data_IF_047899265585
#
_entry.id   IF_047899265585
#
_cell.length_a   1.000
_cell.length_b   1.000
_cell.length_c   1.000
_cell.angle_alpha   90.00
_cell.angle_beta   90.00
_cell.angle_gamma   90.00
#
_symmetry.space_group_name_H-M   'P 1'
#
loop_
_entity.id
_entity.type
_entity.pdbx_description
1 polymer ?
#
# COMPACT_ATOMS: atom_id res chain seq x y z
N UNK A 1 11.07 -7.72 -7.29
CA UNK A 1 11.02 -7.42 -8.62
C UNK A 1 12.45 -8.40 -9.31
N UNK A 2 12.66 -8.95 -10.74
CA UNK A 2 13.19 -10.01 -11.11
C UNK A 2 13.85 -9.13 -12.08
N UNK A 3 15.13 -9.33 -12.20
CA UNK A 3 16.39 -8.91 -13.53
C UNK A 3 16.74 -9.90 -14.18
N UNK A 4 16.87 -9.70 -15.32
CA UNK A 4 17.42 -11.46 -16.43
C UNK A 4 18.71 -10.71 -17.59
N UNK A 5 19.68 -10.99 -16.92
CA UNK A 5 20.95 -10.59 -18.42
C UNK A 5 20.89 -12.05 -19.36
N UNK A 6 20.99 -11.93 -20.57
CA UNK A 6 21.07 -11.99 -22.03
C UNK A 6 22.39 -12.09 -22.46
N UNK A 7 23.13 -13.42 -22.78
CA UNK A 7 24.61 -13.02 -23.12
C UNK A 7 24.44 -13.69 -24.60
N UNK A 8 24.68 -12.58 -25.72
CA UNK A 8 24.59 -13.21 -27.07
C UNK A 8 26.00 -13.42 -27.62
N UNK A 9 26.59 -14.19 -28.47
CA UNK A 9 26.44 -15.21 -28.75
C UNK A 9 25.67 -16.67 -27.62
N UNK A 10 25.02 -17.06 -27.14
CA UNK A 10 24.96 -17.83 -25.53
C UNK A 10 26.55 -18.84 -25.89
N UNK A 11 27.10 -18.53 -24.28
CA UNK A 11 28.24 -18.87 -24.41
C UNK A 11 28.56 -20.71 -24.22
N UNK A 12 29.75 -21.35 -24.70
CA UNK A 12 30.31 -22.64 -24.10
C UNK A 12 31.04 -22.69 -23.05
N UNK A 13 31.21 -21.99 -22.13
CA UNK A 13 31.97 -21.70 -21.18
C UNK A 13 31.18 -21.68 -19.80
N UNK A 14 31.54 -21.77 -19.14
CA UNK A 14 30.92 -21.84 -17.47
C UNK A 14 30.95 -20.09 -17.17
N UNK A 15 30.08 -19.41 -17.05
CA UNK A 15 30.21 -17.74 -16.84
C UNK A 15 29.78 -17.76 -15.04
N UNK A 16 30.48 -17.11 -14.69
CA UNK A 16 30.13 -16.54 -13.16
C UNK A 16 29.55 -15.04 -12.78
N UNK A 17 28.41 -15.22 -12.58
CA UNK A 17 27.52 -14.13 -12.68
C UNK A 17 27.72 -13.35 -11.29
N UNK A 18 28.38 -11.95 -11.01
CA UNK A 18 28.43 -11.40 -9.75
C UNK A 18 27.45 -9.96 -10.19
N UNK A 19 26.37 -10.55 -8.73
CA UNK A 19 24.73 -9.19 -8.85
C UNK A 19 25.05 -8.53 -7.79
N UNK A 20 25.02 -6.98 -8.06
CA UNK A 20 25.47 -6.03 -7.55
C UNK A 20 23.74 -5.04 -7.50
N UNK A 21 23.10 -4.73 -6.43
CA UNK A 21 22.32 -3.45 -6.33
C UNK A 21 22.57 -2.20 -5.54
N UNK A 22 21.84 -1.36 -5.98
CA UNK A 22 22.36 0.15 -5.63
C UNK A 22 21.40 0.33 -4.33
N UNK A 23 19.83 -0.24 -4.74
CA UNK A 23 19.62 -0.30 -3.43
C UNK A 23 18.30 -1.51 -3.51
N UNK A 24 18.30 -2.35 -1.96
CA UNK A 24 17.29 -3.29 -1.95
C UNK A 24 18.47 -4.61 -1.70
N UNK A 25 17.69 -5.87 -1.54
CA UNK A 25 18.91 -6.91 -1.67
C UNK A 25 18.31 -7.87 -2.72
N UNK A 26 19.19 -8.53 -3.13
CA UNK A 26 19.03 -9.68 -3.96
C UNK A 26 19.03 -11.23 -2.90
N UNK A 27 17.45 -11.66 -3.16
CA UNK A 27 17.06 -12.45 -1.95
C UNK A 27 17.33 -14.08 -2.95
N UNK A 28 17.25 -13.93 -4.03
CA UNK A 28 17.23 -15.46 -4.89
C UNK A 28 18.25 -15.51 -6.02
N UNK A 29 18.92 -16.35 -6.47
CA UNK A 29 19.32 -16.27 -7.94
C UNK A 29 20.85 -15.87 -8.05
N UNK A 30 22.02 -15.59 -6.67
CA UNK A 30 22.74 -14.92 -6.74
C UNK A 30 23.91 -15.81 -7.74
N UNK A 31 24.79 -15.51 -8.11
CA UNK A 31 25.79 -16.28 -9.17
C UNK A 31 24.75 -16.91 -10.69
N UNK A 32 23.50 -16.66 -10.98
CA UNK A 32 22.71 -17.12 -12.09
C UNK A 32 22.62 -15.98 -12.88
N UNK A 33 22.02 -15.71 -13.85
CA UNK A 33 21.55 -15.48 -14.69
C UNK A 33 20.29 -14.73 -14.81
N UNK A 34 19.67 -14.67 -13.27
CA UNK A 34 18.30 -14.13 -13.00
C UNK A 34 17.96 -14.04 -12.01
N UNK A 35 18.27 -12.83 -10.79
CA UNK A 35 17.73 -12.48 -9.63
C UNK A 35 16.78 -12.26 -9.10
N UNK A 36 16.30 -12.39 -8.15
CA UNK A 36 14.90 -11.84 -7.32
C UNK A 36 15.55 -10.79 -5.84
N UNK A 37 15.60 -9.68 -6.54
CA UNK A 37 16.00 -8.77 -5.51
C UNK A 37 14.32 -7.73 -4.78
N UNK A 38 14.63 -8.37 -3.43
CA UNK A 38 13.69 -7.56 -2.40
C UNK A 38 12.88 -6.18 -2.57
N UNK A 39 12.45 -5.40 -2.24
CA UNK A 39 12.19 -4.01 -2.31
C UNK A 39 11.62 -4.17 -1.16
N UNK A 40 12.27 -2.73 -0.43
CA UNK A 40 12.11 -2.04 0.83
C UNK A 40 11.39 -1.04 0.62
N UNK A 41 10.76 -0.64 1.47
CA UNK A 41 8.95 0.26 1.63
C UNK A 41 10.54 2.06 1.38
N UNK A 42 10.99 1.90 2.13
CA UNK A 42 11.92 3.32 1.97
C UNK A 42 12.65 3.50 -0.06
N UNK A 43 12.33 2.36 -0.54
CA UNK A 43 12.76 2.42 -1.39
C UNK A 43 11.47 2.65 -2.78
N UNK A 44 10.43 2.83 -2.07
CA UNK A 44 9.67 3.47 -3.16
C UNK A 44 9.44 4.92 -3.67
N UNK A 45 9.15 4.81 -5.72
CA UNK A 45 9.36 6.37 -5.41
C UNK A 45 10.67 6.32 -5.98
N UNK A 46 11.81 5.46 -5.79
CA UNK A 46 12.96 5.20 -6.20
C UNK A 46 12.89 4.40 -7.79
N UNK A 47 14.18 4.48 -8.51
CA UNK A 47 14.47 3.51 -9.19
C UNK A 47 15.49 2.41 -8.66
N UNK A 48 15.04 1.08 -8.85
CA UNK A 48 16.12 0.12 -8.22
C UNK A 48 17.10 -0.29 -9.71
N UNK A 49 18.14 -0.32 -9.46
CA UNK A 49 19.01 -0.23 -10.13
C UNK A 49 20.11 -2.02 -9.97
N UNK A 50 19.74 -2.69 -10.65
CA UNK A 50 20.84 -4.11 -10.59
C UNK A 50 22.00 -4.13 -12.02
N UNK A 51 22.91 -4.10 -11.08
CA UNK A 51 24.50 -4.60 -11.95
C UNK A 51 25.02 -5.82 -11.83
N UNK A 52 25.15 -6.27 -13.30
CA UNK A 52 25.94 -7.56 -13.20
C UNK A 52 27.26 -7.77 -13.65
N UNK A 53 27.86 -8.03 -12.83
CA UNK A 53 29.44 -8.35 -13.99
C UNK A 53 29.50 -9.81 -13.85
N UNK A 54 29.74 -10.08 -15.30
CA UNK A 54 30.68 -11.13 -15.70
C UNK A 54 31.99 -11.87 -15.75
N UNK A 55 31.99 -13.21 -15.27
CA UNK A 55 33.40 -13.41 -15.49
C UNK A 55 33.27 -14.92 -16.34
N UNK A 56 34.21 -15.07 -17.17
CA UNK A 56 34.66 -16.48 -18.07
C UNK A 56 34.62 -15.77 -19.93
N UNK A 57 34.30 -14.63 -20.03
CA UNK A 57 33.78 -13.96 -21.19
C UNK A 57 35.03 -13.72 -21.77
N UNK A 58 35.33 -13.79 -23.30
CA UNK A 58 36.78 -13.67 -24.07
C UNK A 58 37.06 -12.32 -23.73
N UNK A 59 38.19 -12.50 -23.91
CA UNK A 59 39.08 -10.62 -23.70
C UNK A 59 38.32 -9.92 -24.93
N UNK A 60 38.13 -8.20 -24.45
CA UNK A 60 37.66 -7.83 -25.53
C UNK A 60 36.01 -7.69 -25.66
N UNK A 61 35.31 -8.84 -24.91
CA UNK A 61 33.93 -8.84 -24.31
C UNK A 61 33.26 -7.95 -23.06
N UNK A 62 32.43 -7.09 -23.72
CA UNK A 62 31.80 -6.25 -22.57
C UNK A 62 30.81 -6.86 -21.50
N UNK A 63 31.69 -7.02 -20.38
CA UNK A 63 31.27 -8.36 -19.28
C UNK A 63 30.55 -7.05 -17.98
N UNK A 64 30.19 -5.66 -18.17
CA UNK A 64 29.26 -5.41 -17.32
C UNK A 64 28.16 -4.60 -18.00
N UNK A 65 26.52 -5.20 -17.21
CA UNK A 65 25.77 -4.38 -17.51
C UNK A 65 25.07 -4.10 -16.36
N UNK A 66 23.96 -3.03 -16.93
CA UNK A 66 22.81 -2.49 -15.38
C UNK A 66 21.61 -2.04 -16.20
N UNK A 67 20.79 -2.60 -15.29
CA UNK A 67 19.05 -2.17 -15.71
C UNK A 67 18.80 -0.94 -14.79
N UNK A 68 17.71 -0.47 -14.91
CA UNK A 68 16.93 0.29 -13.63
C UNK A 68 15.52 -0.06 -13.84
N UNK A 69 14.76 -0.45 -13.15
CA UNK A 69 13.18 -0.63 -12.83
C UNK A 69 12.51 0.60 -11.83
N UNK A 70 11.86 0.95 -12.05
CA UNK A 70 10.62 1.85 -11.38
C UNK A 70 10.28 1.46 -10.21
N UNK A 71 10.25 1.61 -8.91
CA UNK A 71 9.58 0.93 -8.16
C UNK A 71 8.19 2.15 -7.81
N UNK A 72 7.34 1.25 -8.42
CA UNK A 72 5.67 1.82 -8.01
C UNK A 72 5.64 1.94 -6.68
N UNK A 73 4.75 3.36 -5.86
CA UNK A 73 5.08 3.49 -4.54
C UNK A 73 3.49 2.84 -3.96
N UNK A 74 4.00 1.22 -3.33
CA UNK A 74 2.34 0.91 -2.85
C UNK A 74 2.28 1.61 -2.10
N UNK A 75 0.88 2.44 -2.25
CA UNK A 75 -0.36 3.50 -1.34
C UNK A 75 -0.80 2.58 -1.30
N UNK A 76 -0.97 2.54 0.07
CA UNK A 76 -1.68 1.73 0.98
C UNK A 76 -2.75 1.90 2.20
N UNK A 77 -3.94 1.34 2.19
CA UNK A 77 -4.87 2.10 3.14
C UNK A 77 -4.18 2.24 4.62
N UNK A 78 -4.85 2.80 5.72
CA UNK A 78 -4.06 2.99 6.91
C UNK A 78 -4.80 2.93 7.97
N UNK A 79 -5.67 1.70 8.44
CA UNK A 79 -5.88 1.16 9.82
C UNK A 79 -5.84 2.92 10.63
N UNK A 80 -6.88 3.16 11.17
CA UNK A 80 -6.84 4.22 12.17
C UNK A 80 -7.18 3.61 13.59
N UNK A 81 -8.42 3.02 13.59
CA UNK A 81 -9.15 2.59 14.57
C UNK A 81 -9.85 1.41 14.14
N UNK A 82 -10.32 0.63 15.36
CA UNK A 82 -11.33 -0.40 15.25
C UNK A 82 -11.85 -0.51 16.34
N UNK A 83 -12.83 -0.33 16.52
CA UNK A 83 -13.81 -0.21 17.61
C UNK A 83 -15.37 -0.82 17.34
N UNK A 84 -15.80 -1.52 18.32
CA UNK A 84 -17.35 -1.76 18.37
C UNK A 84 -18.38 -0.59 19.30
N UNK A 85 -18.96 -0.59 18.20
CA UNK A 85 -20.08 0.49 18.79
C UNK A 85 -21.74 0.03 18.48
N UNK A 86 -22.36 0.50 19.10
CA UNK A 86 -24.23 0.38 19.10
C UNK A 86 -24.76 1.41 17.33
N UNK A 87 -25.58 0.16 17.17
CA UNK A 87 -26.07 0.64 15.75
C UNK A 87 -26.80 2.17 16.13
N UNK A 88 -26.91 2.06 17.49
CA UNK A 88 -27.18 3.90 17.35
C UNK A 88 -26.59 4.75 17.71
N UNK A 89 -25.03 4.00 17.98
CA UNK A 89 -24.07 5.57 18.76
C UNK A 89 -23.02 5.67 17.76
N UNK A 90 -22.21 7.02 17.80
CA UNK A 90 -21.33 6.96 17.40
C UNK A 90 -19.85 7.32 18.46
N UNK A 91 -18.58 7.23 18.03
CA UNK A 91 -17.83 7.64 18.90
C UNK A 91 -17.04 9.10 18.45
N UNK A 92 -17.48 9.43 19.10
CA UNK A 92 -16.92 11.00 19.34
C UNK A 92 -15.29 10.98 19.59
N UNK A 93 -14.38 10.38 19.96
CA UNK A 93 -13.09 10.19 20.20
C UNK A 93 -12.56 9.75 19.14
N UNK A 94 -12.95 8.68 18.48
CA UNK A 94 -12.04 7.90 17.13
C UNK A 94 -12.77 8.79 16.29
N UNK A 95 -13.31 9.75 16.31
CA UNK A 95 -13.37 10.64 15.18
C UNK A 95 -12.63 11.75 14.93
N UNK A 96 -12.87 12.18 16.27
CA UNK A 96 -11.69 13.50 16.34
C UNK A 96 -10.48 13.07 15.92
N UNK A 97 -10.06 11.84 17.12
CA UNK A 97 -8.73 11.52 16.37
C UNK A 97 -8.11 11.42 14.98
N UNK A 98 -9.69 10.76 14.27
CA UNK A 98 -9.28 10.20 12.58
C UNK A 98 -9.31 11.97 12.15
N UNK A 99 -9.86 12.64 12.41
CA UNK A 99 -9.98 14.46 11.63
C UNK A 99 -8.30 14.94 11.77
N UNK A 100 -7.77 15.07 13.42
CA UNK A 100 -6.93 15.22 13.59
C UNK A 100 -5.77 14.51 12.98
N UNK A 101 -5.74 13.28 12.37
CA UNK A 101 -4.83 12.38 11.57
C UNK A 101 -5.30 13.37 10.16
N UNK A 102 -5.90 13.44 9.42
CA UNK A 102 -6.38 13.87 7.90
C UNK A 102 -5.96 15.43 8.10
N UNK A 103 -5.96 15.92 9.19
CA UNK A 103 -5.68 17.84 9.08
C UNK A 103 -4.01 17.67 8.80
N UNK A 104 -3.46 16.74 9.44
CA UNK A 104 -1.97 16.24 8.59
C UNK A 104 -1.53 15.71 7.77
N UNK A 105 -2.44 15.22 7.04
CA UNK A 105 -2.61 14.76 5.39
C UNK A 105 -3.67 14.86 4.67
N UNK A 106 -3.76 16.66 4.02
CA UNK A 106 -4.62 17.35 3.59
C UNK A 106 -5.28 16.50 2.32
N UNK A 107 -4.84 16.55 1.53
CA UNK A 107 -5.11 15.09 -0.03
C UNK A 107 -5.15 13.53 0.41
N UNK A 108 -5.25 13.50 1.87
CA UNK A 108 -6.32 12.12 2.09
C UNK A 108 -7.49 11.88 2.08
N UNK A 109 -8.16 10.93 1.94
CA UNK A 109 -9.63 10.60 2.22
C UNK A 109 -9.85 9.45 3.56
N UNK A 110 -10.94 10.17 4.37
CA UNK A 110 -11.38 9.23 5.13
C UNK A 110 -12.48 8.45 4.96
N UNK A 111 -11.88 6.72 5.15
CA UNK A 111 -12.83 5.97 4.63
C UNK A 111 -13.22 4.80 5.82
N UNK A 112 -14.51 5.24 6.21
CA UNK A 112 -15.26 4.52 7.46
C UNK A 112 -16.08 3.42 6.28
N UNK A 113 -15.65 2.02 7.35
CA UNK A 113 -16.60 0.88 7.38
C UNK A 113 -17.35 0.45 8.80
N UNK A 114 -18.64 0.67 8.14
CA UNK A 114 -20.00 0.71 9.61
C UNK A 114 -20.28 -0.87 9.22
N UNK A 115 -20.07 -1.38 10.38
CA UNK A 115 -20.66 -3.56 9.89
C UNK A 115 -21.82 -3.61 11.21
N UNK A 116 -22.77 -4.23 10.95
CA UNK A 116 -23.77 -4.31 10.81
C UNK A 116 -24.52 -5.55 11.25
N UNK A 117 -24.63 -6.21 12.21
CA UNK A 117 -25.38 -7.28 12.09
C UNK A 117 -26.50 -8.03 11.07
N UNK A 118 -26.48 -9.06 10.47
CA UNK A 118 -27.57 -9.46 9.14
C UNK A 118 -29.19 -8.96 9.62
N UNK A 119 -29.83 -8.45 8.84
CA UNK A 119 -31.30 -7.85 9.34
C UNK A 119 -31.67 -6.91 9.70
N UNK A 120 -30.14 -5.76 10.10
CA UNK A 120 -30.16 -4.58 10.20
C UNK A 120 -30.89 -3.48 9.18
N UNK A 121 -31.63 -2.62 9.75
CA UNK A 121 -32.61 -1.60 8.79
C UNK A 121 -31.86 -0.98 7.67
N UNK A 122 -31.93 -0.81 6.69
CA UNK A 122 -31.21 0.56 6.35
C UNK A 122 -31.60 1.81 6.58
N UNK A 123 -32.64 2.18 7.35
CA UNK A 123 -33.06 3.21 8.49
C UNK A 123 -31.97 3.47 8.97
N UNK A 124 -31.95 2.30 9.78
CA UNK A 124 -30.61 2.44 10.42
C UNK A 124 -29.32 2.53 10.53
N UNK A 125 -28.77 1.79 9.42
CA UNK A 125 -27.62 2.36 8.78
C UNK A 125 -27.65 3.69 8.53
N UNK A 126 -28.38 3.93 7.65
CA UNK A 126 -28.68 5.60 6.99
C UNK A 126 -28.20 6.07 8.13
N UNK A 127 -29.20 5.88 9.16
CA UNK A 127 -29.04 7.10 10.61
C UNK A 127 -27.94 7.06 10.98
N UNK A 128 -27.06 6.12 11.20
CA UNK A 128 -26.10 6.02 11.83
C UNK A 128 -25.15 7.16 10.64
N UNK A 129 -24.84 6.75 9.50
CA UNK A 129 -24.13 7.76 8.74
C UNK A 129 -24.22 9.32 8.72
N UNK A 130 -25.65 9.55 8.34
CA UNK A 130 -25.52 10.59 8.90
C UNK A 130 -25.67 11.25 9.87
N UNK A 131 -25.35 10.45 11.30
CA UNK A 131 -24.88 11.68 12.72
C UNK A 131 -23.60 11.12 12.08
N UNK A 132 -22.69 10.70 11.99
CA UNK A 132 -20.82 10.86 11.63
C UNK A 132 -20.72 11.56 10.74
N UNK A 133 -21.62 11.96 9.70
CA UNK A 133 -21.49 13.05 8.66
C UNK A 133 -21.91 14.16 9.51
N UNK A 134 -22.81 14.49 9.83
CA UNK A 134 -23.86 15.66 10.78
C UNK A 134 -22.54 16.06 11.75
N UNK A 135 -21.98 14.88 12.51
CA UNK A 135 -20.71 15.35 13.38
C UNK A 135 -19.85 15.84 12.92
N UNK A 136 -19.08 15.11 11.50
CA UNK A 136 -17.93 15.87 11.16
C UNK A 136 -18.20 17.22 10.57
N UNK A 137 -19.12 17.57 9.94
CA UNK A 137 -19.13 18.83 8.96
C UNK A 137 -19.68 19.81 10.09
N UNK A 138 -20.45 19.55 11.42
CA UNK A 138 -20.94 20.87 12.42
C UNK A 138 -20.30 21.01 13.05
N UNK A 139 -19.70 19.92 14.46
CA UNK A 139 -18.82 20.04 15.45
C UNK A 139 -17.29 20.54 14.84
N UNK A 140 -16.82 19.35 14.07
CA UNK A 140 -15.11 19.44 13.70
C UNK A 140 -14.78 20.31 12.13
N UNK A 141 -16.17 20.70 11.69
CA UNK A 141 -16.18 21.72 10.89
C UNK A 141 -15.06 20.89 9.53
N UNK A 142 -15.18 19.78 9.65
CA UNK A 142 -14.32 18.78 8.56
C UNK A 142 -15.21 18.53 7.23
N UNK A 143 -14.32 18.63 5.99
CA UNK A 143 -14.97 18.38 4.64
C UNK A 143 -15.47 17.10 4.55
N UNK A 144 -17.15 16.90 4.26
CA UNK A 144 -17.26 15.82 4.58
C UNK A 144 -16.80 14.80 2.98
N UNK A 145 -16.43 16.10 1.96
CA UNK A 145 -16.60 15.29 0.61
C UNK A 145 -15.01 14.35 0.70
N UNK A 146 -14.03 14.94 1.99
CA UNK A 146 -13.25 13.55 1.94
C UNK A 146 -13.33 12.45 2.90
N UNK A 147 -15.08 12.12 2.96
CA UNK A 147 -15.27 11.06 4.11
C UNK A 147 -15.94 10.21 2.98
N UNK A 148 -15.67 9.04 2.78
CA UNK A 148 -16.68 7.76 2.37
C UNK A 148 -16.77 6.89 3.85
N UNK A 149 -18.43 6.66 3.57
CA UNK A 149 -18.84 5.32 4.68
C UNK A 149 -19.59 4.77 3.89
N UNK A 150 -18.96 2.96 3.98
CA UNK A 150 -19.62 1.86 3.39
C UNK A 150 -20.06 1.16 4.42
N UNK A 151 -21.27 0.02 4.17
CA UNK A 151 -21.56 -0.71 5.50
C UNK A 151 -21.33 -1.98 4.94
N UNK A 152 -21.64 -2.73 5.68
CA UNK A 152 -20.84 -4.37 5.45
C UNK A 152 -22.17 -4.99 7.07
N UNK A 153 -22.13 -6.51 6.74
CA UNK A 153 -22.27 -7.54 7.85
C UNK A 153 -21.21 -8.08 8.35
N UNK A 154 -21.81 -7.64 9.78
CA UNK A 154 -20.87 -9.03 10.86
C UNK A 154 -21.93 -9.33 11.79
N UNK A 155 -21.81 -9.81 13.19
CA UNK A 155 -22.21 -11.16 14.00
C UNK A 155 -22.19 -9.84 15.09
N UNK A 156 -21.50 -8.59 14.73
CA UNK A 156 -21.28 -7.72 16.17
C UNK A 156 -20.62 -6.22 15.25
N UNK A 157 -21.52 -5.42 15.76
CA UNK A 157 -21.63 -3.92 15.25
C UNK A 157 -19.97 -3.52 15.61
N UNK A 158 -19.39 -2.97 14.55
CA UNK A 158 -18.02 -2.37 14.34
C UNK A 158 -18.00 -1.57 13.66
N UNK A 159 -16.50 -0.57 14.05
CA UNK A 159 -16.40 0.29 13.51
C UNK A 159 -14.46 0.38 13.21
N UNK A 160 -14.58 0.38 11.39
CA UNK A 160 -13.25 0.35 11.06
C UNK A 160 -12.89 1.98 10.63
N UNK A 161 -11.83 2.36 10.94
CA UNK A 161 -11.80 4.00 10.34
C UNK A 161 -10.46 3.78 9.71
N UNK A 162 -10.19 4.41 8.23
CA UNK A 162 -8.78 3.98 7.86
C UNK A 162 -8.86 5.61 7.22
N UNK A 163 -7.58 5.84 6.86
CA UNK A 163 -6.64 6.96 6.29
C UNK A 163 -6.31 6.37 4.68
N UNK A 164 -6.75 7.26 3.53
CA UNK A 164 -6.80 6.51 1.88
C UNK A 164 -5.77 7.96 1.28
N UNK A 165 -4.60 7.45 1.35
CA UNK A 165 -3.59 8.18 0.16
C UNK A 165 -4.34 8.32 -1.27
N UNK A 166 -4.19 9.21 -1.64
CA UNK A 166 -4.17 9.39 -3.17
C UNK A 166 -3.85 8.15 -3.74
N UNK A 167 -4.54 7.64 -4.65
CA UNK A 167 -3.98 6.39 -5.36
C UNK A 167 -4.09 4.91 -4.96
N UNK A 168 -4.22 4.88 -3.41
CA UNK A 168 -4.16 3.54 -2.38
C UNK A 168 -6.00 3.31 -3.26
N UNK A 169 -5.80 1.81 -2.96
CA UNK A 169 -7.09 0.99 -3.33
C UNK A 169 -7.74 1.48 -1.65
N UNK A 170 -9.46 1.25 -1.76
CA UNK A 170 -9.69 1.10 -1.06
C UNK A 170 -10.06 -0.38 0.12
N UNK A 171 -10.26 -0.13 1.10
CA UNK A 171 -9.74 -1.43 2.03
C UNK A 171 -11.08 -2.09 1.41
N UNK A 172 -11.19 -3.32 1.33
CA UNK A 172 -12.65 -4.05 1.35
C UNK A 172 -12.86 -4.51 2.85
N UNK A 173 -14.50 -4.78 2.75
CA UNK A 173 -14.65 -4.87 4.18
C UNK A 173 -14.75 -6.77 4.98
#
# INVERSE_FOLDING_TARGET
>A
MWFTVSVDPEPTTDLKFHWTTNVGQVTVGQSTRKIGVRSLMEMYGRSATATVKIEGLPNQCPNMASESALLEILLTAVLLDEFSSSINSISIRYLKAAAAELNRNPNNQMYIIEYFPPGTSEVSKKRKKDKIKSFMATTLKFDVDRITIITAEADKPRTKIYRIPPGASNPNP
#
